data_IF_313274674472
#
_entry.id   IF_313274674472
#
_cell.length_a   1.000
_cell.length_b   1.000
_cell.length_c   1.000
_cell.angle_alpha   90.00
_cell.angle_beta   90.00
_cell.angle_gamma   90.00
#
_symmetry.space_group_name_H-M   'P 1'
#
loop_
_entity.id
_entity.type
_entity.pdbx_description
1 polymer ?
#
# COMPACT_ATOMS: atom_id res chain seq x y z
N UNK A 1 12.31 -7.20 15.15
CA UNK A 1 14.19 -7.48 14.23
C UNK A 1 13.96 -7.07 13.27
N UNK A 2 14.47 -5.92 13.00
CA UNK A 2 14.22 -5.03 11.64
C UNK A 2 14.59 -5.79 10.45
N UNK A 3 14.10 -7.04 9.70
CA UNK A 3 14.31 -7.38 8.47
C UNK A 3 14.76 -6.16 7.18
N UNK A 4 15.91 -6.22 7.40
CA UNK A 4 16.75 -5.14 6.10
C UNK A 4 16.61 -5.59 5.04
N UNK A 5 16.05 -4.48 3.89
CA UNK A 5 15.81 -4.68 2.45
C UNK A 5 16.73 -4.82 1.95
N UNK A 6 16.89 -5.80 0.96
CA UNK A 6 17.92 -6.50 0.28
C UNK A 6 18.54 -5.34 -0.72
N UNK A 7 18.17 -4.36 -0.65
CA UNK A 7 18.95 -2.96 -1.48
C UNK A 7 19.34 -2.16 -0.45
N UNK A 8 18.85 -2.42 1.34
CA UNK A 8 19.92 -1.57 2.36
C UNK A 8 20.99 -2.44 2.50
N UNK A 9 20.87 -3.95 2.58
CA UNK A 9 21.86 -4.59 2.59
C UNK A 9 23.20 -4.71 1.53
N UNK A 10 22.82 -4.13 0.18
CA UNK A 10 23.80 -4.16 -0.91
C UNK A 10 24.58 -3.03 -0.65
N UNK A 11 23.96 -1.34 -0.56
CA UNK A 11 24.05 -0.14 0.05
C UNK A 11 24.87 -0.26 1.13
N UNK A 12 24.58 -1.06 1.96
CA UNK A 12 25.52 -0.77 3.17
C UNK A 12 26.87 -1.12 3.29
N UNK A 13 26.69 -2.83 1.81
CA UNK A 13 27.95 -4.03 1.68
C UNK A 13 28.84 -2.42 0.37
N UNK A 14 28.37 -1.95 -0.41
CA UNK A 14 28.88 -1.33 -1.11
C UNK A 14 29.36 0.04 -0.48
N UNK A 15 28.75 0.35 0.66
CA UNK A 15 29.54 1.49 1.50
C UNK A 15 30.92 0.84 2.54
N UNK A 16 30.85 -0.12 2.96
CA UNK A 16 31.75 -1.13 3.67
C UNK A 16 32.97 -1.00 2.71
N UNK A 17 32.66 -1.55 1.37
CA UNK A 17 33.67 -1.92 1.11
C UNK A 17 34.59 -0.77 0.06
N UNK A 18 34.15 0.65 0.24
CA UNK A 18 34.33 1.91 -0.19
C UNK A 18 35.12 2.38 1.10
N UNK A 19 34.75 2.49 2.16
CA UNK A 19 35.56 2.74 3.57
C UNK A 19 36.77 1.82 3.44
N UNK A 20 37.18 0.46 3.41
CA UNK A 20 37.99 -0.53 3.25
C UNK A 20 38.57 -0.25 2.15
N UNK A 21 38.72 0.02 0.76
CA UNK A 21 39.17 0.83 -0.20
C UNK A 21 39.91 2.20 0.40
N UNK A 22 39.25 3.04 1.14
CA UNK A 22 39.61 4.33 1.60
C UNK A 22 41.00 4.17 2.38
N UNK A 23 40.63 3.56 3.59
CA UNK A 23 41.50 2.84 4.69
C UNK A 23 42.77 2.47 4.25
N UNK A 24 42.87 1.52 3.14
CA UNK A 24 43.76 0.59 2.52
C UNK A 24 44.52 1.86 1.60
N UNK A 25 44.07 2.48 0.98
CA UNK A 25 44.69 3.54 -0.23
C UNK A 25 45.26 4.71 0.48
N UNK A 26 44.75 4.85 1.58
CA UNK A 26 45.31 6.29 2.60
C UNK A 26 46.44 5.49 3.53
N UNK A 27 46.04 4.62 4.18
CA UNK A 27 47.44 3.97 5.39
C UNK A 27 48.47 3.17 4.77
N UNK A 28 48.53 2.44 3.94
CA UNK A 28 48.82 1.29 3.00
C UNK A 28 49.85 1.53 2.11
N UNK A 29 49.01 2.44 0.91
CA UNK A 29 49.18 2.72 -0.57
C UNK A 29 49.61 4.18 -0.50
N UNK A 30 49.30 5.29 0.52
CA UNK A 30 49.71 6.36 0.56
C UNK A 30 49.26 7.04 -1.16
N UNK A 31 47.93 6.90 -1.79
CA UNK A 31 47.93 7.26 -2.81
C UNK A 31 46.56 8.21 -2.99
N UNK A 32 46.96 9.37 -3.11
CA UNK A 32 45.61 10.05 -3.11
C UNK A 32 44.53 9.89 -3.81
N UNK A 33 44.54 9.67 -5.70
CA UNK A 33 43.74 9.36 -6.53
C UNK A 33 42.76 8.05 -5.93
N UNK A 34 43.45 7.01 -4.84
CA UNK A 34 42.81 5.98 -4.68
C UNK A 34 42.11 5.96 -3.66
N UNK A 35 42.35 6.73 -2.63
CA UNK A 35 41.18 7.40 -1.61
C UNK A 35 40.07 8.20 -1.88
N UNK A 36 40.36 8.89 -3.23
CA UNK A 36 39.32 9.69 -3.65
C UNK A 36 38.26 8.85 -4.45
N UNK A 37 38.75 7.25 -4.50
CA UNK A 37 37.95 6.90 -5.37
C UNK A 37 36.83 6.01 -3.81
N UNK A 38 37.97 5.84 -2.96
CA UNK A 38 37.45 5.16 -1.67
C UNK A 38 35.86 6.48 -1.22
N UNK A 39 35.78 7.31 -1.35
CA UNK A 39 34.91 8.27 -0.89
C UNK A 39 34.09 8.26 -1.83
N UNK A 40 34.13 8.20 -3.03
CA UNK A 40 33.12 8.22 -4.62
C UNK A 40 32.31 6.66 -3.98
N UNK A 41 33.14 5.56 -4.01
CA UNK A 41 32.18 4.80 -3.86
C UNK A 41 31.17 4.87 -1.93
N UNK A 42 31.79 5.28 -1.26
CA UNK A 42 30.77 5.57 0.02
C UNK A 42 29.95 5.92 -0.40
N UNK A 43 30.30 7.33 -0.99
CA UNK A 43 28.68 8.30 -1.21
C UNK A 43 27.38 7.47 -2.03
N UNK A 44 28.23 7.36 -2.96
CA UNK A 44 27.37 6.11 -4.17
C UNK A 44 26.71 5.01 -2.97
N UNK A 45 27.25 4.40 -2.39
CA UNK A 45 26.23 3.56 -1.05
C UNK A 45 25.35 4.15 -0.38
N UNK A 46 25.81 4.69 0.12
CA UNK A 46 24.93 5.62 1.24
C UNK A 46 23.70 6.28 0.17
N UNK A 47 24.07 6.76 -1.07
CA UNK A 47 22.85 7.48 -1.67
C UNK A 47 22.09 6.15 -2.16
N UNK A 48 22.39 4.93 -2.59
CA UNK A 48 21.28 3.87 -3.14
C UNK A 48 20.95 3.39 -1.45
N UNK A 49 21.52 3.47 -0.18
CA UNK A 49 20.61 3.63 1.23
C UNK A 49 19.83 4.37 1.21
N UNK A 50 19.82 5.97 0.39
CA UNK A 50 18.32 7.03 0.80
C UNK A 50 17.96 7.20 -0.44
N UNK A 51 18.38 6.32 -1.73
CA UNK A 51 17.33 6.64 -2.15
C UNK A 51 16.16 5.74 -2.56
N UNK A 52 15.03 5.92 -2.37
CA UNK A 52 13.58 5.36 -2.61
C UNK A 52 13.89 4.51 -3.66
N UNK A 53 13.32 3.18 -3.59
CA UNK A 53 12.77 2.03 -4.67
C UNK A 53 12.11 2.88 -5.86
N UNK A 54 10.57 3.15 -5.05
CA UNK A 54 9.74 3.87 -5.82
C UNK A 54 9.53 5.12 -6.09
N UNK A 55 10.10 6.07 -7.07
CA UNK A 55 9.62 7.54 -7.36
C UNK A 55 8.45 7.42 -8.61
N UNK A 56 7.51 6.74 -7.77
CA UNK A 56 6.34 7.17 -8.57
C UNK A 56 5.86 8.42 -8.06
N UNK A 57 5.38 9.40 -9.64
CA UNK A 57 5.15 10.44 -9.35
C UNK A 57 3.98 11.17 -8.07
N UNK A 58 4.54 11.73 -7.12
CA UNK A 58 3.96 10.76 -5.23
C UNK A 58 2.24 12.06 -5.83
N UNK A 59 3.00 13.04 -6.71
CA UNK A 59 1.36 14.32 -6.68
C UNK A 59 0.79 13.59 -8.24
N UNK A 60 1.30 13.46 -8.78
CA UNK A 60 -0.05 13.03 -10.22
C UNK A 60 -0.70 11.56 -9.27
N UNK A 61 -0.14 10.42 -9.15
CA UNK A 61 -0.87 9.64 -8.45
C UNK A 61 -1.58 10.12 -7.34
N UNK A 62 -1.15 10.60 -5.91
CA UNK A 62 -2.43 11.66 -5.04
C UNK A 62 -3.65 12.03 -5.44
N UNK A 63 -3.03 13.02 -7.07
CA UNK A 63 -4.03 13.56 -7.54
C UNK A 63 -4.90 12.80 -7.79
N UNK A 64 -4.94 11.47 -8.85
CA UNK A 64 -5.82 10.71 -9.05
C UNK A 64 -6.44 9.78 -8.52
N UNK A 65 -6.13 9.37 -6.80
CA UNK A 65 -6.78 9.05 -5.76
C UNK A 65 -7.52 9.74 -5.39
N UNK A 66 -7.73 10.78 -5.40
CA UNK A 66 -8.07 11.95 -4.46
C UNK A 66 -9.69 12.59 -5.74
N UNK A 67 -9.29 12.19 -7.01
CA UNK A 67 -10.08 12.11 -8.43
C UNK A 67 -11.10 10.91 -8.08
N UNK A 68 -10.30 10.11 -7.94
CA UNK A 68 -10.97 8.66 -7.68
C UNK A 68 -11.80 8.90 -6.07
N UNK A 69 -11.77 9.43 -5.26
CA UNK A 69 -12.41 9.57 -3.77
C UNK A 69 -13.31 10.13 -4.40
N UNK A 70 -13.64 11.39 -5.42
CA UNK A 70 -14.72 12.22 -5.34
C UNK A 70 -15.61 11.75 -6.22
N UNK A 71 -15.19 11.11 -7.53
CA UNK A 71 -15.99 10.05 -7.91
C UNK A 71 -16.82 8.96 -7.33
N UNK A 72 -16.22 8.26 -6.35
CA UNK A 72 -16.75 7.42 -5.53
C UNK A 72 -17.88 8.25 -4.71
N UNK A 73 -17.52 8.74 -4.41
CA UNK A 73 -18.57 9.37 -2.95
C UNK A 73 -19.79 9.98 -4.27
N UNK A 74 -19.47 10.39 -5.28
CA UNK A 74 -20.88 10.88 -6.22
C UNK A 74 -21.70 9.74 -6.53
N UNK A 75 -20.62 8.72 -6.81
CA UNK A 75 -21.53 7.35 -7.18
C UNK A 75 -22.09 6.55 -5.81
N UNK A 76 -21.67 6.67 -5.21
CA UNK A 76 -22.15 6.14 -3.90
C UNK A 76 -23.38 7.21 -2.73
N UNK A 77 -23.06 8.40 -2.96
CA UNK A 77 -24.39 9.74 -3.03
C UNK A 77 -25.28 9.26 -4.32
N UNK A 78 -25.57 9.19 -5.23
CA UNK A 78 -26.52 8.82 -6.32
C UNK A 78 -27.02 7.54 -6.06
N UNK A 79 -26.35 6.55 -5.71
CA UNK A 79 -26.94 4.98 -5.61
C UNK A 79 -27.60 5.10 -3.84
N UNK A 80 -27.19 6.33 -2.88
CA UNK A 80 -28.11 5.98 -1.34
C UNK A 80 -27.57 5.11 -0.65
N UNK A 81 -26.23 4.77 -1.21
CA UNK A 81 -25.56 3.50 -0.53
C UNK A 81 -25.38 3.80 1.13
N UNK A 82 -25.85 2.54 1.90
CA UNK A 82 -26.05 2.44 3.60
C UNK A 82 -24.82 1.59 3.86
N UNK A 83 -25.13 0.45 3.01
CA UNK A 83 -23.76 -0.89 3.27
C UNK A 83 -22.43 -0.17 3.69
N UNK A 84 -21.75 -1.24 4.30
CA UNK A 84 -20.49 -1.30 4.68
C UNK A 84 -19.75 -1.81 3.80
N UNK A 85 -18.63 -1.37 2.91
CA UNK A 85 -17.82 -2.00 2.30
C UNK A 85 -16.82 -3.45 2.60
N UNK A 86 -16.71 -4.39 1.56
CA UNK A 86 -16.56 -5.71 1.65
C UNK A 86 -14.91 -5.70 0.80
N UNK A 87 -13.88 -6.04 1.69
CA UNK A 87 -12.47 -6.55 0.89
C UNK A 87 -12.42 -7.41 0.49
N UNK A 88 -12.28 -7.78 -0.46
CA UNK A 88 -11.46 -8.79 -1.19
C UNK A 88 -10.41 -9.19 -2.60
N UNK A 89 -9.89 -10.35 -2.57
CA UNK A 89 -9.19 -10.84 -3.44
C UNK A 89 -9.51 -11.90 -4.52
N UNK A 90 -9.87 -11.56 -5.21
CA UNK A 90 -10.86 -12.46 -6.66
C UNK A 90 -9.60 -12.69 -7.99
N UNK A 91 -9.04 -13.70 -8.35
CA UNK A 91 -8.11 -13.82 -9.71
C UNK A 91 -6.96 -12.71 -9.39
N UNK A 92 -6.33 -13.04 -8.03
CA UNK A 92 -5.01 -11.80 -8.23
C UNK A 92 -5.60 -10.07 -8.24
N UNK A 93 -6.49 -9.29 -8.24
CA UNK A 93 -7.46 -8.36 -8.15
C UNK A 93 -7.99 -7.82 -7.03
N UNK A 94 -7.86 -6.90 -6.69
CA UNK A 94 -8.48 -6.55 -5.25
C UNK A 94 -9.95 -6.21 -6.34
N UNK A 95 -10.65 -6.42 -4.89
CA UNK A 95 -12.15 -6.31 -5.40
C UNK A 95 -12.91 -5.60 -3.79
N UNK A 96 -13.47 -4.38 -4.56
CA UNK A 96 -14.34 -3.59 -3.23
C UNK A 96 -15.71 -3.88 -3.58
N UNK A 97 -16.79 -4.66 -2.66
CA UNK A 97 -18.11 -4.92 -2.68
C UNK A 97 -18.72 -3.90 -1.77
N UNK A 98 -19.69 -3.31 -2.27
CA UNK A 98 -20.48 -2.32 -1.17
C UNK A 98 -21.89 -3.06 -1.49
N UNK A 99 -22.46 -3.22 -0.36
CA UNK A 99 -24.03 -3.45 -0.66
C UNK A 99 -24.41 -2.67 -0.48
N UNK A 100 -25.63 -1.84 -1.60
CA UNK A 100 -26.48 -0.80 -1.63
C UNK A 100 -27.69 -0.56 -0.53
N UNK A 101 -27.97 -1.96 0.60
CA UNK A 101 -28.65 -2.18 1.47
C UNK A 101 -27.89 -2.27 2.84
N UNK A 102 -28.18 -1.70 4.13
CA UNK A 102 -27.31 -1.57 5.22
C UNK A 102 -26.22 -2.85 5.84
N UNK A 103 -26.78 -4.20 5.29
CA UNK A 103 -25.98 -5.19 6.06
C UNK A 103 -26.49 -6.25 4.56
N UNK A 104 -25.12 -6.86 4.18
CA UNK A 104 -25.33 -8.52 3.60
C UNK A 104 -25.57 -9.29 4.45
N UNK A 105 -26.47 -9.83 4.09
CA UNK A 105 -26.95 -11.20 4.51
C UNK A 105 -26.28 -12.49 4.30
N UNK A 106 -25.08 -12.32 3.59
CA UNK A 106 -24.13 -13.32 3.17
C UNK A 106 -23.32 -12.74 2.54
N UNK A 107 -21.51 -13.02 2.34
CA UNK A 107 -20.27 -12.48 2.03
C UNK A 107 -20.95 -13.22 0.69
N UNK A 108 -20.73 -12.37 -0.66
CA UNK A 108 -21.05 -13.13 -1.96
C UNK A 108 -19.63 -13.52 -1.99
N UNK A 109 -19.52 -14.85 -2.63
CA UNK A 109 -18.00 -15.44 -3.30
C UNK A 109 -17.51 -14.94 -4.66
N UNK A 110 -18.30 -13.90 -5.10
CA UNK A 110 -17.81 -13.78 -6.61
C UNK A 110 -18.72 -12.02 -7.01
N UNK A 111 -18.07 -11.37 -7.51
CA UNK A 111 -19.11 -10.24 -8.22
C UNK A 111 -18.93 -9.23 -9.24
N UNK A 112 -19.28 -9.20 -10.44
CA UNK A 112 -19.10 -8.78 -11.82
C UNK A 112 -18.92 -7.24 -11.57
N UNK A 113 -17.97 -6.82 -12.12
CA UNK A 113 -17.67 -5.10 -11.90
C UNK A 113 -18.90 -4.77 -12.25
N UNK A 114 -19.05 -3.66 -11.58
CA UNK A 114 -20.61 -2.80 -11.84
C UNK A 114 -21.56 -3.16 -10.67
N UNK A 115 -22.40 -2.81 -10.81
CA UNK A 115 -24.41 -3.02 -10.49
C UNK A 115 -24.70 -4.59 -10.82
N UNK A 116 -24.53 -4.94 -9.76
CA UNK A 116 -24.79 -6.90 -10.11
C UNK A 116 -26.10 -7.18 -8.73
N UNK A 117 -26.78 -7.94 -8.94
CA UNK A 117 -28.01 -8.45 -7.71
C UNK A 117 -27.55 -9.64 -7.53
N UNK A 118 -26.93 -9.81 -6.42
CA UNK A 118 -26.38 -10.94 -5.50
C UNK A 118 -27.40 -11.62 -4.56
N UNK A 119 -28.27 -13.09 -4.74
CA UNK A 119 -29.08 -13.32 -3.59
C UNK A 119 -29.89 -12.19 -3.07
N UNK A 120 -30.50 -11.71 -4.28
CA UNK A 120 -31.56 -10.92 -4.20
C UNK A 120 -31.51 -9.46 -3.37
N UNK A 121 -29.93 -9.28 -3.09
CA UNK A 121 -29.71 -7.96 -2.94
C UNK A 121 -28.70 -7.39 -4.17
N UNK A 122 -28.49 -5.85 -3.99
CA UNK A 122 -27.92 -5.33 -4.87
C UNK A 122 -26.50 -4.84 -4.25
N UNK A 123 -25.25 -5.29 -5.31
CA UNK A 123 -23.77 -4.85 -4.81
C UNK A 123 -23.36 -3.95 -5.75
N UNK A 124 -22.50 -2.61 -5.47
CA UNK A 124 -21.47 -2.04 -6.16
C UNK A 124 -20.17 -2.61 -6.25
N UNK A 125 -19.90 -3.36 -6.91
CA UNK A 125 -18.70 -4.13 -6.87
C UNK A 125 -17.54 -3.23 -8.68
N UNK A 126 -16.61 -3.03 -7.35
CA UNK A 126 -15.28 -1.87 -8.03
C UNK A 126 -14.40 -2.54 -7.63
N UNK A 127 -13.64 -2.17 -8.86
CA UNK A 127 -11.66 -2.43 -9.36
C UNK A 127 -11.40 -1.16 -8.34
N UNK A 128 -10.32 -0.89 -7.28
CA UNK A 128 -10.08 0.02 -6.66
C UNK A 128 -8.65 0.47 -7.19
N UNK A 129 -8.60 1.73 -7.69
CA UNK A 129 -6.87 1.83 -7.54
C UNK A 129 -5.70 1.65 -6.89
N UNK A 130 -5.43 0.70 -7.51
CA UNK A 130 -4.07 0.51 -6.57
C UNK A 130 -2.82 0.35 -7.74
N UNK A 131 -2.39 1.19 -8.16
CA UNK A 131 -1.17 1.52 -8.92
C UNK A 131 -0.21 1.10 -8.72
N UNK A 132 0.86 -0.01 -9.55
CA UNK A 132 2.01 -0.38 -8.61
C UNK A 132 1.70 -1.67 -7.69
N UNK A 133 0.54 -2.18 -7.24
CA UNK A 133 0.24 -3.21 -6.60
C UNK A 133 0.15 -4.57 -7.69
N UNK A 134 0.73 -4.55 -8.93
CA UNK A 134 1.13 -5.85 -9.40
C UNK A 134 1.52 -7.26 -8.74
N UNK A 135 0.05 -8.10 -8.42
CA UNK A 135 0.07 -8.85 -7.25
C UNK A 135 0.31 -10.03 -8.87
N UNK A 136 1.29 -10.39 -9.03
CA UNK A 136 1.45 -12.11 -9.75
C UNK A 136 0.50 -13.00 -9.48
N UNK A 137 -0.38 -12.86 -9.96
CA UNK A 137 -0.89 -14.34 -10.35
C UNK A 137 0.05 -15.83 -9.81
N UNK A 138 0.14 -16.63 -9.04
CA UNK A 138 1.03 -17.46 -9.03
C UNK A 138 2.56 -18.06 -8.76
N UNK A 139 3.32 -16.82 -7.46
CA UNK A 139 4.37 -16.77 -6.92
C UNK A 139 4.33 -17.44 -5.63
N UNK A 140 4.17 -17.56 -4.68
CA UNK A 140 3.67 -18.17 -3.20
C UNK A 140 4.75 -17.17 -2.42
N UNK A 141 5.81 -16.44 -2.92
CA UNK A 141 6.85 -15.55 -1.62
C UNK A 141 7.49 -14.46 -2.26
N UNK A 142 7.18 -14.01 -3.19
CA UNK A 142 7.80 -12.29 -3.87
C UNK A 142 6.62 -11.43 -3.55
N UNK A 143 6.45 -10.93 -1.87
CA UNK A 143 6.65 -9.50 -1.52
C UNK A 143 5.05 -8.77 -1.95
N UNK A 144 3.90 -9.50 -1.41
CA UNK A 144 2.65 -8.46 -1.05
C UNK A 144 2.91 -7.70 -0.38
N UNK A 145 2.65 -6.55 -1.09
CA UNK A 145 3.32 -5.13 -0.69
C UNK A 145 2.65 -4.91 0.88
N UNK A 146 3.84 -4.60 1.67
CA UNK A 146 3.09 -4.63 3.06
C UNK A 146 2.66 -3.28 3.72
N UNK A 147 1.50 -2.62 3.86
CA UNK A 147 0.72 -1.74 4.21
C UNK A 147 1.90 -0.49 4.15
N UNK A 148 2.98 -0.71 5.12
CA UNK A 148 3.91 0.32 5.34
C UNK A 148 4.84 0.72 4.34
N UNK A 149 5.35 -0.21 3.40
CA UNK A 149 5.37 -0.06 1.81
C UNK A 149 4.39 1.11 0.99
N UNK A 150 3.12 0.29 0.91
CA UNK A 150 3.03 1.17 -0.39
C UNK A 150 2.03 2.62 0.81
N UNK A 151 1.49 2.64 1.87
CA UNK A 151 0.57 3.66 2.03
C UNK A 151 2.05 5.05 2.41
N UNK A 152 3.06 4.33 3.23
CA UNK A 152 4.17 5.32 3.34
C UNK A 152 4.94 5.69 2.55
N UNK A 153 5.93 4.75 1.78
CA UNK A 153 6.99 4.97 1.27
C UNK A 153 6.64 5.65 0.16
N UNK A 154 5.35 4.82 -1.28
CA UNK A 154 4.72 4.65 -2.30
C UNK A 154 4.27 5.94 -2.56
N UNK A 155 3.01 6.24 -1.32
CA UNK A 155 1.82 7.30 -1.88
C UNK A 155 1.83 8.17 -0.91
N UNK A 156 3.25 8.18 -0.07
CA UNK A 156 3.17 8.99 1.15
C UNK A 156 1.77 9.43 1.81
N UNK A 157 1.04 8.87 2.09
CA UNK A 157 -0.17 8.57 2.39
C UNK A 157 -0.12 9.25 3.72
N UNK A 158 0.62 8.43 4.71
CA UNK A 158 0.98 8.11 6.03
C UNK A 158 2.13 8.42 6.75
N UNK A 159 2.24 8.54 7.93
CA UNK A 159 3.67 8.75 8.37
C UNK A 159 3.89 7.68 9.41
N UNK A 160 3.05 6.46 9.75
CA UNK A 160 3.21 5.18 9.72
C UNK A 160 1.88 4.88 9.65
N UNK A 161 1.97 3.30 9.01
CA UNK A 161 1.19 2.32 9.21
C UNK A 161 1.31 1.06 9.27
N UNK A 162 0.31 0.19 10.59
CA UNK A 162 1.09 -1.11 10.91
C UNK A 162 -0.71 -1.43 11.00
N UNK A 163 -0.93 -2.78 11.04
CA UNK A 163 -2.09 -3.64 11.53
C UNK A 163 -1.79 -4.90 12.82
N UNK A 164 -2.68 -5.25 13.35
CA UNK A 164 -2.47 -5.89 14.29
C UNK A 164 -4.08 -6.57 14.40
N UNK A 165 -3.76 -8.12 14.32
CA UNK A 165 -4.53 -9.19 14.32
C UNK A 165 -4.89 -9.45 15.79
N UNK A 166 -6.17 -9.41 16.30
CA UNK A 166 -6.54 -10.09 17.41
C UNK A 166 -8.13 -10.53 17.28
N UNK A 167 -7.47 -12.30 17.40
CA UNK A 167 -8.44 -13.13 16.62
C UNK A 167 -9.06 -12.78 15.36
N UNK A 168 -10.60 -12.46 15.37
CA UNK A 168 -11.34 -12.35 13.94
C UNK A 168 -11.41 -10.92 13.84
N UNK A 169 -10.63 -10.03 14.77
CA UNK A 169 -10.66 -8.89 14.42
C UNK A 169 -9.49 -8.31 14.11
N UNK A 170 -9.28 -7.67 12.80
CA UNK A 170 -7.55 -6.72 12.25
C UNK A 170 -8.00 -5.44 12.27
N UNK A 171 -7.15 -5.00 13.05
CA UNK A 171 -6.86 -3.17 13.79
C UNK A 171 -5.77 -3.12 12.78
N UNK A 172 -6.32 -1.69 11.79
CA UNK A 172 -5.32 -0.90 10.92
C UNK A 172 -5.03 0.43 11.82
N UNK A 173 -3.46 0.59 12.63
CA UNK A 173 -3.15 1.48 13.03
C UNK A 173 -2.47 2.42 12.25
N UNK A 174 -2.90 3.53 11.67
CA UNK A 174 -2.22 4.78 10.51
C UNK A 174 -2.24 6.02 11.38
N UNK A 175 -1.10 6.31 11.43
CA UNK A 175 -0.88 7.64 11.75
C UNK A 175 -0.22 8.75 10.75
N UNK A 176 -1.36 10.19 11.41
CA UNK A 176 -0.89 11.05 10.62
C UNK A 176 -1.51 11.14 8.69
N UNK A 177 -2.51 11.01 8.67
CA UNK A 177 -3.06 10.83 7.61
C UNK A 177 -3.06 12.11 6.82
N UNK A 178 -2.03 11.89 5.18
CA UNK A 178 -1.98 13.24 4.87
C UNK A 178 -2.68 13.29 3.93
N UNK A 179 -3.56 12.04 3.45
CA UNK A 179 -4.97 12.18 2.35
C UNK A 179 -6.05 13.06 2.92
N UNK A 180 -6.76 13.74 2.24
CA UNK A 180 -8.47 14.53 2.37
C UNK A 180 -9.07 13.18 3.04
N UNK A 181 -9.33 13.65 4.23
CA UNK A 181 -11.11 13.18 4.62
C UNK A 181 -11.69 13.10 3.52
N UNK A 182 -12.32 11.55 3.53
CA UNK A 182 -13.38 11.36 2.05
C UNK A 182 -14.68 11.95 2.86
N UNK A 183 -15.58 12.97 2.55
CA UNK A 183 -17.02 13.28 2.46
C UNK A 183 -17.82 12.95 2.25
N UNK A 184 -18.92 12.62 2.31
CA UNK A 184 -20.17 12.08 2.31
C UNK A 184 -20.48 10.34 2.85
N UNK A 185 -20.80 9.83 1.39
CA UNK A 185 -21.18 8.67 1.54
C UNK A 185 -19.98 7.44 1.54
N UNK A 186 -18.75 8.15 1.12
CA UNK A 186 -17.67 7.10 0.89
C UNK A 186 -17.58 7.15 2.54
N UNK A 187 -17.26 7.57 3.00
CA UNK A 187 -16.96 7.76 4.50
C UNK A 187 -17.76 7.00 5.18
N UNK A 188 -19.28 6.61 4.98
CA UNK A 188 -20.33 5.46 5.60
C UNK A 188 -20.09 4.15 5.30
N UNK A 189 -19.58 3.84 3.60
CA UNK A 189 -19.58 2.86 2.96
C UNK A 189 -17.72 1.94 3.49
N UNK A 190 -16.89 3.09 3.35
CA UNK A 190 -15.17 2.70 3.11
C UNK A 190 -14.25 3.72 4.04
N UNK A 191 -15.00 4.03 5.02
CA UNK A 191 -13.88 5.43 5.58
C UNK A 191 -13.07 6.77 4.96
N UNK A 192 -12.13 6.61 5.32
CA UNK A 192 -11.50 7.32 4.31
C UNK A 192 -10.88 6.54 3.54
N UNK A 193 -10.16 7.47 2.27
CA UNK A 193 -9.47 6.86 1.53
C UNK A 193 -8.01 6.33 1.63
N UNK A 194 -7.60 6.34 2.75
CA UNK A 194 -6.77 5.83 3.58
C UNK A 194 -6.83 4.39 4.15
N UNK A 195 -8.53 4.25 4.87
CA UNK A 195 -9.02 3.13 5.40
C UNK A 195 -9.31 2.08 4.36
N UNK A 196 -9.81 2.74 3.05
CA UNK A 196 -9.88 1.76 1.54
C UNK A 196 -8.85 1.03 1.31
N UNK A 197 -7.55 2.14 1.15
CA UNK A 197 -6.03 1.25 0.50
C UNK A 197 -6.10 0.34 1.95
N UNK A 198 -5.95 0.88 2.95
CA UNK A 198 -5.51 -0.15 4.10
C UNK A 198 -6.36 -1.24 3.59
N UNK A 199 -7.69 -1.08 3.93
CA UNK A 199 -8.18 -2.65 3.63
C UNK A 199 -8.15 -3.97 2.72
N UNK A 200 -7.85 -2.89 1.37
CA UNK A 200 -7.81 -4.04 0.22
C UNK A 200 -6.15 -4.31 0.67
N UNK A 201 -5.23 -4.09 0.96
CA UNK A 201 -3.91 -3.82 1.03
C UNK A 201 -3.61 -5.21 2.27
N UNK A 202 -4.75 -4.97 3.39
CA UNK A 202 -4.49 -6.39 4.43
C UNK A 202 -5.36 -7.52 3.87
N UNK A 203 -6.30 -7.22 3.15
CA UNK A 203 -7.51 -8.45 2.69
C UNK A 203 -6.30 -9.30 2.02
N UNK A 204 -5.47 -8.55 1.09
CA UNK A 204 -4.47 -9.24 0.04
C UNK A 204 -3.23 -10.01 1.11
N UNK A 205 -2.92 -9.47 1.93
CA UNK A 205 -1.78 -9.94 2.65
C UNK A 205 -2.29 -10.89 3.56
N UNK A 206 -3.98 -11.05 4.52
CA UNK A 206 -4.49 -12.21 4.83
C UNK A 206 -4.58 -13.24 4.24
N UNK A 207 -5.63 -12.53 2.92
CA UNK A 207 -6.52 -13.66 2.26
C UNK A 207 -7.44 -14.10 2.39
N UNK A 208 -7.73 -12.87 3.25
CA UNK A 208 -9.17 -13.35 4.10
C UNK A 208 -10.35 -12.10 3.51
N UNK A 209 -11.61 -12.37 3.32
CA UNK A 209 -12.45 -11.15 3.00
C UNK A 209 -12.53 -10.16 4.22
N UNK A 210 -12.52 -9.18 4.16
CA UNK A 210 -12.62 -8.26 5.13
C UNK A 210 -13.91 -7.51 5.44
N UNK A 211 -14.15 -6.94 6.20
CA UNK A 211 -15.23 -6.28 6.47
C UNK A 211 -14.96 -5.05 7.34
N UNK A 212 -15.40 -3.67 7.40
CA UNK A 212 -15.31 -2.70 7.94
C UNK A 212 -15.97 -2.88 9.08
N UNK A 213 -15.45 -2.86 10.21
CA UNK A 213 -16.65 -2.76 11.57
C UNK A 213 -16.58 -1.48 12.26
N UNK A 214 -16.16 -0.40 12.04
CA UNK A 214 -16.83 0.81 12.15
C UNK A 214 -15.05 1.83 12.30
N UNK A 215 -15.52 2.66 11.93
CA UNK A 215 -14.80 4.04 11.49
C UNK A 215 -13.53 4.66 12.86
#
# INVERSE_FOLDING_TARGET
>A
MMMLSIKDAAGLGIAIAGLMLFLTSFLIVQSQPLAAMGIGVIVSGLSVVLTPLHVAPKRALRESLVVFSKNLDAILESLNVKGKAIYTWINGKPLLMIPLRSRPVSIPPSCNLGLEVISGEPYLCLEPPLPGAEVSEGKTDEHALTLSEYLVERISAATSASYTRSGNIVVATISNPKLPLSPGRMSVATGSLTSLLAGILISSEIRETLVFLEE
#
